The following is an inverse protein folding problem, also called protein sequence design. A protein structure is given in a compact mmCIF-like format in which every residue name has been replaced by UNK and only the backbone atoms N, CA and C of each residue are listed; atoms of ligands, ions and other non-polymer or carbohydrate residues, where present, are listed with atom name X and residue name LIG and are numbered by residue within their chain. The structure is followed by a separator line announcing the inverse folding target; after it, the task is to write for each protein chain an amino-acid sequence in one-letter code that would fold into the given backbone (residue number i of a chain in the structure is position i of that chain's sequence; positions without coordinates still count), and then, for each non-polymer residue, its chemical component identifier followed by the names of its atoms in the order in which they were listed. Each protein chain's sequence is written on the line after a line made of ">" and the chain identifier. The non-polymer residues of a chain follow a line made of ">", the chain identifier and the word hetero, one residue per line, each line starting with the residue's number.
data_IF_867021745452
#
_entry.id   IF_867021745452
#
_cell.length_a   1.000
_cell.length_b   1.000
_cell.length_c   1.000
_cell.angle_alpha   90.00
_cell.angle_beta   90.00
_cell.angle_gamma   90.00
#
_symmetry.space_group_name_H-M   'P 1'
#
loop_
_entity.id
_entity.type
_entity.pdbx_description
1 polymer ?
#
# COMPACT_ATOMS: atom_id res chain seq x y z
N UNK A 1 -16.44 18.19 -10.66
CA UNK A 1 -16.02 18.10 -9.88
C UNK A 1 -16.64 16.72 -8.82
N UNK A 2 -15.36 15.96 -7.89
CA UNK A 2 -16.24 14.90 -7.52
C UNK A 2 -15.35 15.18 -5.86
N UNK A 3 -15.64 14.07 -4.76
CA UNK A 3 -15.16 14.02 -3.83
C UNK A 3 -13.53 13.53 -3.71
N UNK A 4 -12.61 14.15 -3.27
CA UNK A 4 -11.44 14.02 -3.41
C UNK A 4 -10.90 13.10 -2.09
N UNK A 5 -10.01 12.14 -2.15
CA UNK A 5 -9.61 11.40 -1.16
C UNK A 5 -7.89 11.62 -1.32
N UNK A 6 -6.95 11.21 -0.34
CA UNK A 6 -5.41 11.12 -0.54
C UNK A 6 -5.86 9.39 -0.37
N UNK A 7 -5.07 8.35 -0.76
CA UNK A 7 -5.12 6.94 -0.13
C UNK A 7 -4.02 6.20 -0.35
N UNK A 8 -3.38 5.69 0.56
CA UNK A 8 -2.07 4.98 0.38
C UNK A 8 -2.92 3.26 0.94
N UNK A 9 -2.09 2.54 -0.08
CA UNK A 9 -2.58 0.81 0.91
C UNK A 9 -1.24 0.34 0.40
N UNK A 10 -1.33 -0.61 1.13
CA UNK A 10 0.19 -1.64 1.20
C UNK A 10 0.17 -2.95 1.34
N UNK A 11 0.31 -3.92 0.74
CA UNK A 11 -0.26 -5.24 0.40
C UNK A 11 1.59 -5.71 0.84
N UNK A 12 2.08 -6.56 1.95
CA UNK A 12 3.31 -6.83 1.96
C UNK A 12 3.34 -8.53 2.65
N UNK A 13 4.12 -8.83 2.66
CA UNK A 13 5.18 -10.36 3.12
C UNK A 13 6.48 -10.26 2.58
N UNK A 14 6.74 -12.02 2.56
CA UNK A 14 7.99 -12.54 1.99
C UNK A 14 7.83 -12.52 0.47
N UNK A 15 8.73 -11.77 0.00
CA UNK A 15 9.03 -11.78 -1.57
C UNK A 15 8.55 -13.01 -2.64
N UNK A 16 8.75 -13.93 -2.18
CA UNK A 16 8.00 -14.79 -3.24
C UNK A 16 6.40 -14.79 -2.70
N UNK A 17 5.81 -14.91 -1.66
CA UNK A 17 4.16 -14.56 -1.72
C UNK A 17 3.77 -13.34 -2.36
N UNK A 18 4.30 -12.07 -1.95
CA UNK A 18 4.12 -10.66 -2.81
C UNK A 18 4.53 -11.19 -4.11
N UNK A 19 5.25 -11.64 -4.80
CA UNK A 19 5.52 -12.38 -6.38
C UNK A 19 4.42 -12.79 -6.85
N UNK A 20 3.94 -14.17 -6.07
CA UNK A 20 2.65 -14.38 -6.26
C UNK A 20 1.76 -14.17 -7.11
N UNK A 21 1.12 -13.29 -5.71
CA UNK A 21 -0.01 -12.26 -5.72
C UNK A 21 0.12 -10.91 -6.62
N UNK A 22 1.29 -10.49 -6.86
CA UNK A 22 1.30 -9.44 -7.83
C UNK A 22 1.01 -10.11 -9.52
N UNK A 23 1.90 -11.48 -9.79
CA UNK A 23 1.19 -12.28 -11.29
C UNK A 23 0.14 -12.66 -11.22
N UNK A 24 -1.08 -13.37 -9.92
CA UNK A 24 -1.86 -13.95 -9.99
C UNK A 24 -3.30 -12.52 -10.26
N UNK A 25 -2.88 -11.57 -9.86
CA UNK A 25 -3.95 -10.36 -10.17
C UNK A 25 -3.44 -9.29 -11.53
N UNK A 26 -2.00 -9.76 -12.02
CA UNK A 26 -1.93 -9.07 -12.87
C UNK A 26 -1.74 -8.02 -12.53
N UNK A 27 -1.11 -7.36 -11.75
CA UNK A 27 -0.75 -5.90 -11.46
C UNK A 27 -0.18 -5.44 -12.50
N UNK A 28 -0.44 -3.89 -12.90
CA UNK A 28 0.11 -3.26 -13.81
C UNK A 28 -0.38 -3.77 -15.59
N UNK A 29 -1.14 -5.04 -15.55
CA UNK A 29 -1.57 -5.28 -16.93
C UNK A 29 -3.26 -5.99 -16.37
N UNK A 30 -3.62 -5.30 -15.54
CA UNK A 30 -5.40 -5.89 -15.24
C UNK A 30 -5.81 -4.51 -15.65
N UNK A 31 -6.71 -4.76 -16.78
CA UNK A 31 -7.78 -3.45 -17.64
C UNK A 31 -8.19 -3.32 -16.13
N UNK A 32 -9.02 -3.87 -15.24
CA UNK A 32 -9.92 -3.25 -14.17
C UNK A 32 -9.03 -2.51 -13.13
N UNK A 33 -7.80 -2.55 -13.40
CA UNK A 33 -6.62 -1.79 -12.26
C UNK A 33 -6.05 -0.78 -12.89
N UNK A 34 -6.26 -0.25 -14.46
CA UNK A 34 -5.49 -0.08 -15.15
C UNK A 34 -5.50 1.47 -14.52
N UNK A 35 -6.38 2.08 -13.84
CA UNK A 35 -5.88 3.70 -13.12
C UNK A 35 -4.91 3.76 -12.57
N UNK A 36 -4.06 3.00 -12.11
CA UNK A 36 -3.72 3.19 -10.62
C UNK A 36 -2.22 2.42 -11.57
N UNK A 37 -1.98 2.39 -12.76
CA UNK A 37 -0.93 2.22 -13.19
C UNK A 37 0.65 2.47 -12.09
N UNK A 38 0.39 4.32 -12.76
CA UNK A 38 1.23 5.50 -12.51
C UNK A 38 1.44 5.78 -11.02
N UNK A 39 0.70 5.40 -9.91
CA UNK A 39 0.86 5.12 -8.36
C UNK A 39 0.83 3.90 -7.96
N UNK A 40 1.26 3.03 -8.57
CA UNK A 40 1.11 1.38 -8.23
C UNK A 40 2.94 1.09 -7.86
N UNK A 41 3.49 0.54 -7.01
CA UNK A 41 4.88 0.45 -7.29
C UNK A 41 4.77 -0.76 -6.29
N UNK A 42 6.48 -1.55 -6.55
CA UNK A 42 6.81 -2.69 -5.71
C UNK A 42 8.12 -2.57 -5.50
N UNK A 43 8.62 -2.63 -4.37
CA UNK A 43 9.76 -2.19 -3.49
C UNK A 43 10.13 -3.48 -2.73
N UNK A 44 11.34 -3.54 -1.68
CA UNK A 44 11.74 -4.37 -0.98
C UNK A 44 12.09 -3.31 -0.07
N UNK A 45 11.76 -3.76 1.32
CA UNK A 45 12.73 -3.58 2.86
C UNK A 45 13.30 -3.97 3.28
N UNK A 46 13.92 -3.01 4.22
CA UNK A 46 15.57 -3.57 4.71
C UNK A 46 14.86 -3.69 6.41
N UNK A 47 14.25 -5.06 5.96
CA UNK A 47 13.86 -5.50 7.67
C UNK A 47 14.81 -6.57 7.86
N UNK A 48 15.46 -7.27 7.40
CA UNK A 48 16.71 -8.16 7.66
C UNK A 48 16.01 -9.76 7.36
N UNK A 49 14.60 -9.81 7.33
CA UNK A 49 14.27 -11.52 6.85
C UNK A 49 13.85 -11.10 5.30
N UNK A 50 13.89 -10.27 4.80
CA UNK A 50 13.13 -9.95 3.08
C UNK A 50 11.80 -9.95 3.39
N UNK A 51 11.42 -8.60 3.26
CA UNK A 51 9.71 -8.17 2.75
C UNK A 51 9.82 -7.61 2.08
N UNK A 52 8.84 -7.95 0.55
CA UNK A 52 8.62 -6.78 -0.37
C UNK A 52 7.30 -6.49 0.04
N UNK A 53 7.31 -5.37 -0.51
CA UNK A 53 5.74 -4.17 -0.79
C UNK A 53 5.14 -3.90 -2.19
N UNK A 54 4.11 -4.00 -2.01
CA UNK A 54 2.75 -3.29 -3.16
C UNK A 54 2.76 -2.28 -2.51
N UNK A 55 2.70 -1.10 -2.73
CA UNK A 55 2.43 0.55 -2.76
C UNK A 55 1.87 0.66 -3.85
N UNK A 56 0.47 1.48 -3.03
CA UNK A 56 -0.40 2.18 -4.48
C UNK A 56 -0.66 3.71 -3.22
N UNK A 57 0.06 4.66 -3.81
CA UNK A 57 -0.27 5.91 -3.33
C UNK A 57 -0.80 6.78 -4.35
N UNK A 58 -1.89 7.45 -4.39
CA UNK A 58 -2.04 8.57 -4.30
C UNK A 58 -2.88 9.75 -3.91
N UNK A 59 -2.74 10.90 -4.02
CA UNK A 59 -4.00 12.04 -3.16
C UNK A 59 -4.37 12.82 -4.72
N UNK A 60 -5.22 13.08 -4.18
CA UNK A 60 -6.49 13.85 -4.75
C UNK A 60 -7.25 12.79 -5.57
N UNK A 61 -7.57 11.35 -5.34
CA UNK A 61 -7.99 10.73 -6.26
C UNK A 61 -9.48 10.94 -6.02
N UNK A 62 -10.62 10.51 -6.76
CA UNK A 62 -12.24 9.93 -6.76
C UNK A 62 -12.46 8.62 -6.03
N UNK A 63 -12.32 8.12 -4.98
CA UNK A 63 -12.19 7.19 -4.68
C UNK A 63 -13.57 6.47 -4.10
N UNK A 64 -13.93 6.19 -5.15
CA UNK A 64 -15.79 5.96 -5.01
C UNK A 64 -15.80 4.36 -5.59
N UNK A 65 -16.33 3.70 -4.35
CA UNK A 65 -16.29 2.29 -4.40
C UNK A 65 -17.19 1.50 -5.31
N UNK A 66 -17.74 2.39 -5.96
CA UNK A 66 -18.63 1.68 -7.01
C UNK A 66 -17.85 1.69 -8.59
N UNK A 67 -16.33 2.61 -8.64
CA UNK A 67 -15.60 1.89 -9.54
C UNK A 67 -15.25 0.71 -9.50
N UNK A 68 -14.81 0.28 -11.18
CA UNK A 68 -14.30 -0.97 -11.26
C UNK A 68 -12.85 -1.13 -10.66
N UNK A 69 -12.42 -0.05 -11.23
CA UNK A 69 -10.68 -0.04 -10.23
C UNK A 69 -10.58 -0.10 -8.69
N UNK A 70 -11.35 0.90 -8.23
CA UNK A 70 -11.41 0.58 -6.58
C UNK A 70 -11.78 -0.44 -6.06
N UNK A 71 -12.97 -1.00 -6.34
CA UNK A 71 -13.79 -2.29 -6.36
C UNK A 71 -12.63 -3.57 -6.39
N UNK A 72 -12.19 -3.38 -7.59
CA UNK A 72 -11.06 -4.57 -8.05
C UNK A 72 -9.78 -4.55 -6.65
N UNK A 73 -9.41 -3.08 -6.27
CA UNK A 73 -8.45 -3.24 -5.33
C UNK A 73 -9.26 -3.93 -3.97
N UNK A 74 -10.33 -3.19 -3.64
CA UNK A 74 -10.35 -3.48 -1.98
C UNK A 74 -10.60 -4.78 -2.51
N UNK A 75 -11.35 -5.20 -3.08
CA UNK A 75 -11.48 -7.26 -3.19
C UNK A 75 -10.33 -8.06 -2.95
N UNK A 76 -9.12 -7.27 -3.96
CA UNK A 76 -7.87 -8.03 -3.49
C UNK A 76 -7.24 -8.14 -1.86
N UNK A 77 -7.30 -6.50 -1.09
CA UNK A 77 -7.13 -6.72 0.33
C UNK A 77 -7.96 -7.74 1.03
N UNK A 78 -9.50 -7.64 0.65
CA UNK A 78 -10.65 -8.49 1.23
C UNK A 78 -10.33 -10.16 1.35
N UNK A 79 -9.41 -10.99 -0.20
CA UNK A 79 -8.95 -11.84 -0.15
C UNK A 79 -7.71 -12.49 1.19
N UNK A 80 -7.02 -11.29 1.16
CA UNK A 80 -5.70 -11.58 2.83
C UNK A 80 -6.92 -11.39 3.93
N UNK A 81 -8.18 -10.72 4.15
CA UNK A 81 -8.80 -10.70 5.42
C UNK A 81 -8.76 -11.37 5.65
N UNK A 82 -9.81 -12.77 4.41
CA UNK A 82 -10.39 -13.55 4.16
C UNK A 82 -9.20 -14.75 4.45
N UNK A 83 -8.10 -14.67 4.50
CA UNK A 83 -7.32 -15.70 4.57
C UNK A 83 -7.38 -16.73 3.48
N UNK A 84 -7.95 -16.65 2.26
CA UNK A 84 -7.89 -17.13 0.83
C UNK A 84 -6.91 -17.74 0.89
N UNK A 85 -6.50 -18.93 -0.09
CA UNK A 85 -5.74 -19.74 -0.84
C UNK A 85 -4.66 -18.67 -1.15
N UNK A 86 -3.10 -18.43 -1.15
CA UNK A 86 -2.68 -18.13 -1.81
C UNK A 86 -1.75 -16.50 -1.25
N UNK A 87 -2.69 -16.14 -0.03
CA UNK A 87 -2.23 -14.87 1.02
C UNK A 87 -1.76 -15.43 1.66
N UNK A 88 -1.29 -16.59 2.35
CA UNK A 88 -0.63 -17.03 3.62
C UNK A 88 0.32 -16.10 3.65
N UNK A 89 1.24 -15.53 4.96
CA UNK A 89 1.98 -14.62 5.64
C UNK A 89 1.69 -13.25 4.56
N UNK A 90 0.58 -13.11 3.77
CA UNK A 90 0.58 -11.67 2.98
C UNK A 90 -0.06 -10.74 4.50
N UNK A 91 -0.12 -9.36 4.66
CA UNK A 91 -0.44 -8.54 5.20
C UNK A 91 -1.09 -7.03 4.24
N UNK A 92 -1.40 -6.21 4.94
CA UNK A 92 -2.05 -5.26 4.23
C UNK A 92 -2.61 -4.58 5.02
N UNK A 93 -2.46 -3.15 4.86
CA UNK A 93 -2.73 -1.70 5.01
C UNK A 93 -3.52 -0.87 4.39
N UNK A 94 -4.54 -0.05 5.00
CA UNK A 94 -5.02 0.77 3.79
C UNK A 94 -5.16 1.92 4.70
N UNK A 95 -5.49 3.03 4.02
CA UNK A 95 -5.65 4.07 4.69
C UNK A 95 -5.73 5.28 3.84
N UNK A 96 -7.38 5.71 4.03
CA UNK A 96 -7.85 6.77 3.16
C UNK A 96 -8.17 8.50 3.76
N UNK A 97 -7.63 9.21 3.70
CA UNK A 97 -8.42 10.78 4.57
C UNK A 97 -9.02 11.36 3.18
N UNK A 98 -10.31 11.67 3.42
CA UNK A 98 -11.10 12.52 2.17
C UNK A 98 -10.94 14.05 2.44
N UNK A 99 -11.91 14.64 1.67
CA UNK A 99 -11.70 16.02 1.70
C UNK A 99 -12.40 16.92 3.37
N UNK A 100 -13.32 15.82 3.88
CA UNK A 100 -14.02 16.41 5.34
C UNK A 100 -12.73 15.70 6.31
N UNK A 101 -12.92 16.50 6.84
CA UNK A 101 -11.58 16.42 8.31
C UNK A 101 -12.10 15.53 8.59
N UNK A 102 -13.10 14.52 9.59
CA UNK A 102 -13.30 13.68 9.74
C UNK A 102 -13.55 12.02 9.22
N UNK A 103 -13.22 12.54 7.45
CA UNK A 103 -13.43 11.71 7.03
C UNK A 103 -11.86 10.57 6.70
N UNK A 104 -12.02 9.78 7.54
CA UNK A 104 -10.77 8.96 7.73
C UNK A 104 -10.85 7.52 7.74
N UNK A 105 -10.24 6.59 6.75
CA UNK A 105 -10.76 5.21 7.23
C UNK A 105 -9.62 4.45 7.30
N UNK A 106 -9.01 3.44 8.07
CA UNK A 106 -7.49 2.76 8.50
C UNK A 106 -8.28 1.35 8.36
N UNK A 107 -7.64 0.25 7.64
CA UNK A 107 -8.03 -0.86 7.85
C UNK A 107 -6.62 -1.39 7.11
N UNK A 108 -6.92 -2.92 8.40
CA UNK A 108 -5.62 -4.04 7.98
C UNK A 108 -6.09 -5.24 7.96
N UNK A 109 -5.29 -5.70 7.36
CA UNK A 109 -5.66 -7.80 7.65
C UNK A 109 -4.40 -8.31 7.61
N UNK A 110 -3.83 -9.43 7.85
CA UNK A 110 -3.05 -10.62 7.90
C UNK A 110 -2.38 -11.28 9.25
N UNK A 111 -2.05 -11.97 9.46
CA UNK A 111 -0.90 -12.08 10.74
C UNK A 111 -0.19 -11.27 11.29
N UNK A 112 0.67 -10.77 10.33
CA UNK A 112 1.96 -9.89 10.54
C UNK A 112 1.53 -8.01 10.46
N UNK A 113 0.58 -7.67 10.49
CA UNK A 113 0.32 -6.47 10.14
C UNK A 113 1.57 -5.69 11.20
N UNK A 114 2.56 -4.87 10.55
CA UNK A 114 3.30 -3.89 10.89
C UNK A 114 3.07 -2.57 11.42
N UNK A 115 1.61 -1.89 10.64
CA UNK A 115 1.02 -0.82 11.67
C UNK A 115 2.19 0.32 10.49
N UNK A 116 2.91 0.40 9.40
CA UNK A 116 3.71 1.35 9.11
C UNK A 116 2.69 2.58 8.76
N UNK A 117 1.41 2.24 8.13
CA UNK A 117 0.66 3.63 7.56
C UNK A 117 -0.02 4.17 9.01
N UNK A 118 -0.04 5.61 9.24
CA UNK A 118 -0.67 6.64 10.07
C UNK A 118 -1.31 7.50 9.72
N UNK A 119 -1.78 8.51 10.61
CA UNK A 119 -2.17 9.79 10.02
C UNK A 119 -1.92 10.60 11.04
N UNK A 120 -1.43 11.94 10.61
CA UNK A 120 -0.66 13.32 11.20
C UNK A 120 -1.98 14.54 10.74
N UNK A 121 -1.11 15.18 9.26
CA UNK A 121 -2.39 15.95 8.62
C UNK A 121 -2.69 15.10 7.50
N UNK A 122 -2.17 14.22 7.04
CA UNK A 122 -2.00 13.45 6.31
C UNK A 122 -1.27 11.77 6.50
N UNK A 123 -1.95 11.09 5.02
CA UNK A 123 -1.25 9.85 5.33
C UNK A 123 0.15 9.98 5.71
N UNK A 124 0.81 9.14 6.78
CA UNK A 124 2.03 9.27 6.81
C UNK A 124 2.94 7.89 7.30
N UNK A 125 3.71 7.41 6.53
CA UNK A 125 4.33 5.86 6.33
C UNK A 125 5.72 5.53 6.77
N UNK A 126 5.92 4.82 7.71
CA UNK A 126 7.27 4.13 8.36
C UNK A 126 7.83 3.61 7.89
N UNK A 127 7.96 3.39 6.50
CA UNK A 127 8.61 1.88 6.31
C UNK A 127 9.64 2.00 6.18
N UNK A 128 10.49 1.00 6.77
CA UNK A 128 11.94 1.05 6.71
C UNK A 128 12.67 0.25 5.33
N UNK A 129 12.86 1.57 4.40
CA UNK A 129 13.12 1.09 3.27
C UNK A 129 14.78 1.09 2.76
N UNK A 130 15.08 0.23 1.73
CA UNK A 130 16.96 0.87 1.52
C UNK A 130 17.30 2.09 0.95
N UNK A 131 15.95 2.48 0.00
CA UNK A 131 16.02 3.64 -0.53
C UNK A 131 16.56 4.95 0.66
N UNK A 132 16.01 5.07 1.51
CA UNK A 132 16.48 6.21 2.50
C UNK A 132 17.83 6.17 2.74
N UNK A 133 18.68 5.23 2.16
CA UNK A 133 20.00 5.38 3.21
C UNK A 133 20.89 6.04 1.80
N UNK A 134 20.10 6.37 0.50
CA UNK A 134 21.19 6.83 -0.36
C UNK A 134 21.00 8.35 -0.42
N UNK A 135 20.75 8.97 0.83
CA UNK A 135 20.48 10.25 0.55
C UNK A 135 20.88 10.84 1.97
N UNK A 136 20.83 10.09 1.79
CA UNK A 136 20.85 10.47 2.52
C UNK A 136 21.05 10.29 3.26
N UNK A 137 21.25 11.12 3.05
CA UNK A 137 21.27 10.58 3.61
C UNK A 137 21.75 11.39 4.17
N UNK A 138 21.80 11.66 4.48
CA UNK A 138 22.10 11.67 5.17
C UNK A 138 21.33 11.82 5.14
N UNK A 139 21.54 12.13 5.44
CA UNK A 139 22.00 12.16 5.80
C UNK A 139 21.86 12.34 6.25
N UNK A 140 22.12 12.51 6.57
CA UNK A 140 21.78 12.36 6.86
C UNK A 140 21.55 12.24 7.30
N UNK A 141 21.91 12.74 7.83
CA UNK A 141 22.17 12.63 7.76
C UNK A 141 22.04 12.83 7.98
N UNK A 142 21.68 13.21 8.62
CA UNK A 142 22.18 13.32 8.84
C UNK A 142 22.05 13.57 9.16
N UNK A 143 22.22 13.88 9.75
CA UNK A 143 22.18 13.16 9.61
C UNK A 143 22.05 13.45 10.00
N UNK A 144 22.45 13.73 10.50
CA UNK A 144 22.00 13.65 10.64
C UNK A 144 21.73 13.52 10.77
N UNK A 145 22.31 13.24 10.83
CA UNK A 145 21.79 13.01 10.66
C UNK A 145 21.76 13.60 10.82
#
# INVERSE_FOLDING_TARGET
>A
MGYRSEVRSLIYGPPDKVQAFWVKHKLLNNPALEGFGQDLSRYDVDSGDGVSVIDLWGDSWKWYEDYPDVAGWMAMLHEIDDELPGTEELNYEFARVGEDYNDVVFDTGGQGVEYWLGFRREIAADIPTKLKDETDGVNDQTTKG
#
